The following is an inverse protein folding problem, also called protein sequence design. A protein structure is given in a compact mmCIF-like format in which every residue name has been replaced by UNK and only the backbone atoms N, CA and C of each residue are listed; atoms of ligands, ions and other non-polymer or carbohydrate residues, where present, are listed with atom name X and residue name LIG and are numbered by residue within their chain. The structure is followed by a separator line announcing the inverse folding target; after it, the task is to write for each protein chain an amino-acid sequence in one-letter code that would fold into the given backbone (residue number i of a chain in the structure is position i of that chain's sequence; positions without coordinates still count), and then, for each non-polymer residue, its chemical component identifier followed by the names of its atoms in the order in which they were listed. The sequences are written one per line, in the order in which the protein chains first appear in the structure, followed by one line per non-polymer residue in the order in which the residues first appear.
data_IF_400526980843
#
_entry.id   IF_400526980843
#
_cell.length_a   1.000
_cell.length_b   1.000
_cell.length_c   1.000
_cell.angle_alpha   90.00
_cell.angle_beta   90.00
_cell.angle_gamma   90.00
#
_symmetry.space_group_name_H-M   'P 1'
#
loop_
_entity.id
_entity.type
_entity.pdbx_description
1 polymer ?
#
# COMPACT_ATOMS: atom_id res chain seq x y z
N UNK A 1 -26.48 -46.52 9.66
CA UNK A 1 -25.97 -46.50 9.25
C UNK A 1 -25.55 -44.95 8.73
N UNK A 2 -27.21 -44.02 8.98
CA UNK A 2 -27.36 -42.85 8.80
C UNK A 2 -26.28 -41.90 9.79
N UNK A 3 -26.09 -42.20 11.23
CA UNK A 3 -25.33 -41.83 11.83
C UNK A 3 -24.07 -40.94 11.51
N UNK A 4 -23.02 -42.06 10.71
CA UNK A 4 -21.67 -42.06 9.87
C UNK A 4 -22.29 -40.84 9.11
N UNK A 5 -23.03 -41.03 8.01
CA UNK A 5 -23.58 -40.20 6.93
C UNK A 5 -23.54 -38.56 7.28
N UNK A 6 -23.85 -37.81 8.75
CA UNK A 6 -24.22 -37.04 9.18
C UNK A 6 -23.49 -36.63 10.15
N UNK A 7 -22.52 -37.09 10.84
CA UNK A 7 -21.00 -37.00 11.15
C UNK A 7 -20.10 -36.83 10.01
N UNK A 8 -20.23 -37.20 8.43
CA UNK A 8 -19.31 -36.91 7.43
C UNK A 8 -19.98 -36.23 7.18
N UNK A 9 -21.17 -35.68 6.77
CA UNK A 9 -21.36 -34.37 6.26
C UNK A 9 -20.87 -33.29 7.00
N UNK A 10 -20.90 -33.28 8.64
CA UNK A 10 -20.42 -32.40 9.07
C UNK A 10 -19.18 -31.84 9.48
N UNK A 11 -18.08 -33.08 8.98
CA UNK A 11 -17.37 -33.18 9.03
C UNK A 11 -16.70 -32.34 7.75
N UNK A 12 -17.23 -32.75 6.70
CA UNK A 12 -16.79 -32.27 5.31
C UNK A 12 -17.40 -30.49 5.36
N UNK A 13 -18.11 -29.98 6.44
CA UNK A 13 -18.71 -28.58 6.04
C UNK A 13 -17.44 -28.07 6.84
N UNK A 14 -17.68 -28.69 8.03
CA UNK A 14 -16.13 -27.82 9.11
C UNK A 14 -14.89 -27.71 8.14
N UNK A 15 -14.47 -28.88 7.16
CA UNK A 15 -13.34 -28.86 6.18
C UNK A 15 -13.31 -27.45 5.16
N UNK A 16 -14.76 -27.65 4.45
CA UNK A 16 -15.01 -26.78 3.90
C UNK A 16 -14.58 -24.96 4.40
N UNK A 17 -14.97 -25.02 5.65
CA UNK A 17 -15.36 -23.72 6.54
C UNK A 17 -14.27 -23.34 6.36
N UNK A 18 -13.02 -24.22 7.14
CA UNK A 18 -11.97 -23.51 7.37
C UNK A 18 -10.43 -23.55 6.12
N UNK A 19 -10.79 -23.91 5.29
CA UNK A 19 -10.33 -23.99 4.04
C UNK A 19 -10.78 -22.23 3.59
N UNK A 20 -11.78 -21.61 3.57
CA UNK A 20 -12.11 -20.62 3.39
C UNK A 20 -11.56 -19.47 4.38
N UNK A 21 -11.53 -19.41 5.56
CA UNK A 21 -10.92 -19.18 6.92
C UNK A 21 -9.54 -18.76 6.57
N UNK A 22 -9.06 -19.69 5.95
CA UNK A 22 -7.20 -19.75 6.04
C UNK A 22 -6.63 -19.33 4.67
N UNK A 23 -7.49 -18.62 3.79
CA UNK A 23 -6.72 -17.97 2.73
C UNK A 23 -6.54 -16.60 2.87
N UNK A 24 -5.56 -15.73 3.19
CA UNK A 24 -5.27 -14.87 3.49
C UNK A 24 -4.95 -14.78 2.14
N UNK A 25 -4.91 -13.42 1.43
CA UNK A 25 -4.29 -13.12 0.60
C UNK A 25 -3.24 -12.40 0.36
N UNK A 26 -1.77 -12.69 -0.03
CA UNK A 26 -0.34 -11.96 -0.27
C UNK A 26 -1.26 -11.12 -1.03
N UNK A 27 -1.17 -9.58 -0.50
CA UNK A 27 -0.85 -8.45 -1.47
C UNK A 27 0.58 -8.12 -1.66
N UNK A 28 1.06 -8.75 -2.99
CA UNK A 28 2.41 -8.58 -3.87
C UNK A 28 2.50 -6.93 -3.84
N UNK A 29 3.04 -6.46 -3.03
CA UNK A 29 3.54 -4.87 -3.74
C UNK A 29 3.44 -4.80 -5.51
N UNK A 30 2.88 -3.58 -6.24
CA UNK A 30 3.08 -3.21 -7.70
C UNK A 30 4.36 -3.07 -8.07
N UNK A 31 4.94 -3.39 -9.16
CA UNK A 31 6.86 -2.79 -8.89
C UNK A 31 6.84 -1.14 -9.35
N UNK A 32 7.65 -0.39 -8.98
CA UNK A 32 7.92 0.85 -9.18
C UNK A 32 8.18 0.93 -10.64
N UNK A 33 9.02 0.11 -10.92
CA UNK A 33 8.91 0.52 -12.93
C UNK A 33 7.44 -0.32 -13.17
N UNK A 34 7.13 0.27 -14.48
CA UNK A 34 6.08 0.00 -15.45
C UNK A 34 6.50 0.09 -17.01
N UNK A 35 6.92 -0.52 -17.78
CA UNK A 35 7.42 0.07 -18.80
C UNK A 35 6.14 0.58 -19.80
N UNK A 36 5.12 0.54 -18.76
CA UNK A 36 4.02 1.11 -19.95
C UNK A 36 3.76 2.29 -19.15
N UNK A 37 3.60 2.92 -18.07
CA UNK A 37 3.86 3.59 -17.01
C UNK A 37 4.31 4.81 -17.46
N UNK A 38 3.13 5.63 -17.60
CA UNK A 38 3.39 7.58 -17.84
C UNK A 38 3.44 7.58 -16.66
N UNK A 39 4.70 8.40 -15.85
CA UNK A 39 4.62 8.53 -14.88
C UNK A 39 4.23 10.36 -15.11
N UNK A 40 3.82 10.72 -13.92
CA UNK A 40 3.65 12.23 -13.84
C UNK A 40 5.05 12.91 -14.18
N UNK A 41 4.80 14.50 -14.57
CA UNK A 41 5.97 15.17 -14.76
C UNK A 41 6.80 15.48 -13.38
N UNK A 42 8.03 15.37 -13.63
CA UNK A 42 9.20 15.33 -12.45
C UNK A 42 8.99 16.79 -11.52
N UNK A 43 9.20 16.58 -10.27
CA UNK A 43 8.64 17.66 -9.29
C UNK A 43 9.65 18.75 -9.92
N UNK A 44 9.64 20.02 -9.92
CA UNK A 44 10.47 20.89 -9.91
C UNK A 44 10.31 21.70 -8.91
N UNK A 45 11.47 21.81 -7.96
CA UNK A 45 11.72 23.12 -6.92
C UNK A 45 12.25 24.42 -7.16
N UNK A 46 11.10 25.65 -6.86
CA UNK A 46 11.68 26.66 -6.97
C UNK A 46 12.55 27.19 -5.76
N UNK A 47 11.70 27.12 -4.56
CA UNK A 47 12.28 27.29 -3.63
C UNK A 47 12.16 26.39 -2.44
N UNK A 48 13.54 26.52 -1.29
CA UNK A 48 13.01 25.78 -0.06
C UNK A 48 13.35 27.13 0.98
N UNK A 49 12.55 26.65 1.97
CA UNK A 49 12.23 27.50 3.32
C UNK A 49 12.71 26.97 4.86
N UNK A 50 13.55 27.27 5.62
CA UNK A 50 14.73 27.69 5.06
C UNK A 50 15.47 27.10 4.15
N UNK A 51 16.54 28.28 3.30
CA UNK A 51 17.11 27.79 2.43
C UNK A 51 18.94 27.05 2.78
N UNK A 52 19.24 27.31 4.07
CA UNK A 52 20.71 26.49 4.20
C UNK A 52 20.95 26.14 5.86
N UNK A 53 19.49 25.86 6.31
CA UNK A 53 19.75 25.85 7.77
C UNK A 53 17.99 24.81 8.11
N UNK A 54 18.24 23.51 8.90
CA UNK A 54 17.41 23.24 9.69
C UNK A 54 17.42 22.16 10.67
N UNK A 55 17.00 22.19 11.66
CA UNK A 55 17.43 21.10 13.09
C UNK A 55 16.38 19.95 12.58
N UNK A 56 16.70 18.37 12.72
CA UNK A 56 15.85 17.21 12.48
C UNK A 56 14.53 17.40 13.43
N UNK A 57 13.89 17.40 13.32
CA UNK A 57 12.29 17.27 14.69
C UNK A 57 12.37 18.89 15.10
N UNK A 58 12.58 19.49 14.59
CA UNK A 58 12.39 20.63 15.28
C UNK A 58 12.00 22.05 14.17
N UNK A 59 12.96 21.74 13.31
CA UNK A 59 12.53 23.10 12.04
C UNK A 59 11.31 22.14 10.91
N UNK A 60 10.41 23.02 10.89
CA UNK A 60 9.79 22.88 9.41
C UNK A 60 10.08 23.31 8.16
N UNK A 61 10.75 22.32 7.19
CA UNK A 61 11.03 23.38 5.86
C UNK A 61 10.02 23.46 4.89
N UNK A 62 9.41 24.36 4.30
CA UNK A 62 8.81 24.59 3.34
C UNK A 62 9.57 24.30 1.93
N UNK A 63 8.88 23.76 1.08
CA UNK A 63 9.47 23.44 0.05
C UNK A 63 8.38 24.14 -1.26
N UNK A 64 8.76 24.88 -2.11
CA UNK A 64 7.56 25.37 -2.58
C UNK A 64 8.31 25.40 -4.94
N UNK A 65 7.31 25.15 -5.25
CA UNK A 65 7.39 24.47 -6.97
C UNK A 65 5.86 23.63 -7.56
N UNK A 66 6.69 23.00 -8.36
CA UNK A 66 5.69 22.38 -9.21
C UNK A 66 5.69 21.24 -9.92
N UNK A 67 4.63 20.24 -9.41
CA UNK A 67 4.29 18.89 -10.31
C UNK A 67 4.45 17.84 -9.13
N UNK A 68 4.30 19.06 -7.80
CA UNK A 68 3.61 18.07 -6.48
C UNK A 68 2.53 17.98 -6.48
N UNK A 69 2.21 16.94 -6.39
CA UNK A 69 0.93 15.83 -5.87
C UNK A 69 0.66 16.79 -4.18
N UNK A 70 -1.10 17.42 -4.58
CA UNK A 70 -2.12 17.64 -3.72
C UNK A 70 -1.85 16.95 -2.78
N UNK A 71 -1.85 15.32 -2.60
CA UNK A 71 -1.99 14.58 -1.48
C UNK A 71 -0.45 13.87 -1.46
N UNK A 72 -0.17 14.65 -0.61
CA UNK A 72 1.23 14.79 0.19
C UNK A 72 1.65 13.22 0.02
N UNK A 73 0.93 12.22 0.43
CA UNK A 73 1.57 10.35 0.46
C UNK A 73 1.86 10.25 -1.02
N UNK A 74 1.39 11.03 -1.79
CA UNK A 74 1.94 10.61 -3.70
C UNK A 74 3.44 11.65 -3.94
N UNK A 75 3.77 12.29 -2.89
CA UNK A 75 5.04 13.03 -3.07
C UNK A 75 6.12 12.14 -2.54
N UNK A 76 6.00 11.10 -1.96
CA UNK A 76 6.97 10.02 -1.41
C UNK A 76 7.55 8.93 -2.82
N UNK A 77 8.64 8.79 -2.69
CA UNK A 77 9.32 7.72 -3.76
C UNK A 77 9.05 6.32 -3.52
#
# INVERSE_FOLDING_TARGET
MEMKRKYFAIFLFLWVFLIIITGCEYKIPQAIWQPQGKGTPNPIISQVDPPRWAFAGVTSIKITGQNFSENVENNSV
#
